data_IF_138476843189
#
_entry.id   IF_138476843189
#
_cell.length_a   1.000
_cell.length_b   1.000
_cell.length_c   1.000
_cell.angle_alpha   90.00
_cell.angle_beta   90.00
_cell.angle_gamma   90.00
#
_symmetry.space_group_name_H-M   'P 1'
#
loop_
_entity.id
_entity.type
_entity.pdbx_description
1 polymer ?
#
# COMPACT_ATOMS: atom_id res chain seq x y z
N UNK A 1 1.02 -6.46 -15.68
CA UNK A 1 0.37 -7.14 -14.52
C UNK A 1 -0.17 -5.77 -13.81
N UNK A 2 -1.13 -5.18 -13.68
CA UNK A 2 -1.69 -4.12 -13.19
C UNK A 2 -0.99 -3.10 -12.43
N UNK A 3 -0.83 -2.27 -12.47
CA UNK A 3 0.41 -1.49 -11.85
C UNK A 3 -0.50 -1.34 -9.90
N UNK A 4 -1.75 -1.45 -10.45
CA UNK A 4 -2.25 -1.24 -8.65
C UNK A 4 -2.20 -2.58 -7.30
N UNK A 5 -1.41 -3.79 -8.26
CA UNK A 5 -1.23 -4.93 -7.67
C UNK A 5 0.41 -4.58 -7.28
N UNK A 6 0.93 -3.93 -7.90
CA UNK A 6 2.33 -3.51 -7.57
C UNK A 6 2.63 -2.58 -5.83
N UNK A 7 1.54 -1.67 -6.25
CA UNK A 7 0.92 -0.81 -5.33
C UNK A 7 0.80 -1.58 -3.83
N UNK A 8 -0.33 -2.67 -4.40
CA UNK A 8 -0.95 -3.70 -3.21
C UNK A 8 0.29 -3.83 -2.13
N UNK A 9 0.92 -4.90 -3.05
CA UNK A 9 2.55 -5.71 -2.39
C UNK A 9 3.24 -5.05 -1.55
N UNK A 10 3.59 -3.69 -2.37
CA UNK A 10 4.40 -2.97 -1.22
C UNK A 10 3.85 -2.43 -0.04
N UNK A 11 2.08 -1.88 -0.56
CA UNK A 11 1.68 -1.34 1.17
C UNK A 11 1.71 -2.89 2.03
N UNK A 12 1.38 -3.78 2.02
CA UNK A 12 1.60 -5.29 2.74
C UNK A 12 3.07 -5.34 3.32
N UNK A 13 4.20 -5.42 2.53
CA UNK A 13 5.22 -5.37 2.57
C UNK A 13 5.91 -4.17 3.07
N UNK A 14 4.97 -3.03 3.58
CA UNK A 14 5.88 -1.91 4.83
C UNK A 14 5.07 -2.25 5.59
N UNK A 15 3.63 -2.56 6.14
CA UNK A 15 2.88 -2.86 6.97
C UNK A 15 3.33 -3.89 7.89
N UNK A 16 4.00 -5.11 7.24
CA UNK A 16 3.96 -6.13 7.82
C UNK A 16 5.45 -6.08 8.30
N UNK A 17 6.40 -5.30 7.77
CA UNK A 17 7.71 -4.80 7.92
C UNK A 17 7.70 -3.40 9.39
N UNK A 18 6.65 -2.64 8.61
CA UNK A 18 6.83 -1.39 9.93
C UNK A 18 6.08 -2.33 11.65
N UNK A 19 5.41 -3.07 11.12
CA UNK A 19 4.76 -3.80 12.43
C UNK A 19 5.71 -4.60 12.76
N UNK A 20 6.47 -5.59 12.51
CA UNK A 20 7.70 -5.83 13.18
C UNK A 20 8.70 -5.35 13.89
N UNK A 21 9.41 -4.57 13.01
CA UNK A 21 10.08 -3.26 12.96
C UNK A 21 9.84 -2.13 14.17
N UNK A 22 8.83 -2.37 14.68
CA UNK A 22 8.09 -1.35 15.29
C UNK A 22 8.53 0.40 15.27
N UNK A 23 8.82 0.43 13.59
CA UNK A 23 9.20 1.50 12.95
C UNK A 23 8.23 1.97 12.53
N UNK A 24 7.69 3.64 12.90
CA UNK A 24 6.62 4.37 12.79
C UNK A 24 6.81 4.54 11.39
N UNK A 25 8.05 4.92 10.54
CA UNK A 25 8.17 5.16 9.43
C UNK A 25 7.36 4.32 8.21
N UNK A 26 7.85 3.13 8.80
CA UNK A 26 7.07 1.98 7.76
C UNK A 26 5.94 1.73 7.67
N UNK A 27 5.24 2.31 9.12
CA UNK A 27 3.63 1.90 9.20
C UNK A 27 3.31 2.86 8.23
N UNK A 28 3.90 4.57 8.37
CA UNK A 28 3.31 5.85 7.62
C UNK A 28 3.24 5.40 6.25
N UNK A 29 4.39 4.92 5.74
CA UNK A 29 4.81 4.57 4.06
C UNK A 29 3.57 3.77 3.80
N UNK A 30 3.49 2.54 4.84
CA UNK A 30 2.56 1.39 4.38
C UNK A 30 0.80 2.48 4.08
N UNK A 31 0.70 2.61 4.89
CA UNK A 31 -0.48 3.59 4.83
C UNK A 31 -1.14 4.52 3.89
N UNK A 32 -0.05 4.97 3.53
CA UNK A 32 0.72 6.31 2.23
C UNK A 32 0.42 5.02 1.21
N UNK A 33 0.97 4.36 0.54
CA UNK A 33 0.75 3.30 -0.45
C UNK A 33 -0.19 2.38 -0.19
N UNK A 34 -0.73 2.26 0.79
CA UNK A 34 -2.14 1.88 0.57
C UNK A 34 -3.55 2.87 0.30
N UNK A 35 -3.15 3.84 1.04
CA UNK A 35 -3.82 4.83 0.04
C UNK A 35 -4.21 5.23 -1.05
N UNK A 36 -2.86 4.85 -1.92
CA UNK A 36 -2.46 5.31 -3.27
C UNK A 36 -3.12 3.72 -3.89
N UNK A 37 -2.77 2.63 -3.57
CA UNK A 37 -3.57 1.39 -4.08
C UNK A 37 -4.95 1.44 -3.91
N UNK A 38 -5.67 1.82 -3.20
CA UNK A 38 -7.21 1.94 -2.66
C UNK A 38 -7.89 2.87 -3.81
N UNK A 39 -7.14 3.95 -3.50
CA UNK A 39 -7.43 5.09 -4.74
C UNK A 39 -7.32 5.07 -6.43
N UNK A 40 -6.55 3.77 -6.71
CA UNK A 40 -6.06 3.54 -8.38
C UNK A 40 -7.13 2.52 -8.48
N UNK A 41 -7.30 1.26 -7.39
CA UNK A 41 -8.35 0.23 -7.30
C UNK A 41 -9.86 1.03 -7.60
N UNK A 42 -10.06 2.05 -7.00
CA UNK A 42 -11.30 2.53 -7.22
C UNK A 42 -11.40 3.29 -8.40
N UNK A 43 -10.40 4.05 -9.16
CA UNK A 43 -10.49 4.52 -10.07
C UNK A 43 -10.54 3.30 -11.48
N UNK A 44 -9.98 2.61 -11.16
CA UNK A 44 -9.76 1.37 -12.01
C UNK A 44 -11.11 0.63 -12.11
N UNK A 45 -12.26 0.70 -10.99
CA UNK A 45 -13.25 -0.34 -10.78
C UNK A 45 -14.47 0.73 -11.34
N UNK A 46 -14.15 2.73 -11.71
CA UNK A 46 -15.30 3.08 -12.16
C UNK A 46 -15.51 3.24 -13.37
N UNK A 47 -14.16 2.33 -14.31
CA UNK A 47 -14.53 2.87 -15.75
C UNK A 47 -15.22 1.34 -16.15
#
# INVERSE_FOLDING_TARGET
>A
MSKNIVYFISAIIFLVYGLLEHKAIFIILGIVFGMIGVGDYLKHKGK
#
